data_IF_343506317748
#
_entry.id   IF_343506317748
#
_cell.length_a   1.000
_cell.length_b   1.000
_cell.length_c   1.000
_cell.angle_alpha   90.00
_cell.angle_beta   90.00
_cell.angle_gamma   90.00
#
_symmetry.space_group_name_H-M   'P 1'
#
loop_
_entity.id
_entity.type
_entity.pdbx_description
1 polymer ?
#
# COMPACT_ATOMS: atom_id res chain seq x y z
N UNK A 1 -0.95 10.31 -3.78
CA UNK A 1 -1.87 9.42 -3.93
C UNK A 1 -1.19 8.01 -3.89
N UNK A 2 0.28 7.75 -4.02
CA UNK A 2 0.86 6.56 -4.10
C UNK A 2 1.65 6.45 -2.95
N UNK A 3 2.09 7.29 -2.25
CA UNK A 3 2.55 7.13 -0.98
C UNK A 3 1.99 6.18 -0.01
N UNK A 4 0.18 7.32 -0.28
CA UNK A 4 -1.09 6.58 0.72
C UNK A 4 -0.98 4.76 0.84
N UNK A 5 -0.84 4.31 -0.06
CA UNK A 5 -0.63 3.30 -0.87
C UNK A 5 0.59 2.26 -0.20
N UNK A 6 0.93 2.49 -0.31
CA UNK A 6 2.20 2.52 -0.16
C UNK A 6 3.01 2.30 1.67
N UNK A 7 2.23 3.61 2.29
CA UNK A 7 2.11 3.77 4.06
C UNK A 7 0.91 2.76 4.47
N UNK A 8 -0.54 2.46 3.49
CA UNK A 8 -0.98 1.11 3.63
C UNK A 8 -0.16 0.13 3.44
N UNK A 9 0.61 -0.35 2.80
CA UNK A 9 1.43 -1.50 2.70
C UNK A 9 2.08 -1.71 3.53
N UNK A 10 2.86 -0.98 3.91
CA UNK A 10 3.58 -0.67 5.10
C UNK A 10 3.14 -1.08 6.17
N UNK A 11 1.68 -0.36 6.91
CA UNK A 11 1.37 -0.66 8.36
C UNK A 11 1.03 -1.73 8.44
N UNK A 12 0.23 -2.74 7.17
CA UNK A 12 0.12 -4.23 7.08
C UNK A 12 0.97 -5.33 7.44
N UNK A 13 2.13 -4.65 6.19
CA UNK A 13 3.63 -5.38 6.71
C UNK A 13 4.00 -5.53 8.07
N UNK A 14 4.44 -4.93 9.10
CA UNK A 14 4.33 -4.38 10.43
C UNK A 14 3.49 -5.07 10.96
N UNK A 15 1.89 -5.09 10.75
CA UNK A 15 1.11 -5.54 11.64
C UNK A 15 1.28 -7.02 11.62
N UNK A 16 1.32 -7.65 10.18
CA UNK A 16 1.62 -9.00 10.09
C UNK A 16 3.12 -9.42 10.96
N UNK A 17 3.92 -9.12 11.12
CA UNK A 17 5.08 -9.56 11.98
C UNK A 17 4.76 -9.42 13.09
N UNK A 18 4.01 -8.71 13.57
CA UNK A 18 3.62 -9.03 15.29
C UNK A 18 2.45 -10.08 15.86
N UNK A 19 2.09 -11.36 14.77
CA UNK A 19 1.35 -11.84 14.58
C UNK A 19 -0.64 -12.00 14.99
N UNK A 20 -0.77 -10.88 13.80
CA UNK A 20 -1.87 -10.87 13.65
C UNK A 20 -3.50 -11.85 14.23
N UNK A 21 -3.81 -11.22 15.55
CA UNK A 21 -4.89 -12.27 15.74
C UNK A 21 -6.41 -12.59 14.89
N UNK A 22 -6.37 -11.83 14.38
CA UNK A 22 -7.47 -11.89 13.00
C UNK A 22 -7.41 -11.74 11.48
N UNK A 23 -6.02 -12.37 11.10
CA UNK A 23 -5.45 -11.95 9.43
C UNK A 23 -6.71 -11.76 8.46
N UNK A 24 -8.16 -12.40 8.81
CA UNK A 24 -9.14 -12.43 7.45
C UNK A 24 -9.48 -10.72 7.59
N UNK A 25 -10.24 -10.37 8.42
CA UNK A 25 -10.33 -9.22 8.71
C UNK A 25 -9.92 -7.47 7.99
N UNK A 26 -8.60 -7.83 9.42
CA UNK A 26 -7.28 -6.46 8.78
C UNK A 26 -7.01 -6.96 7.17
N UNK A 27 -6.40 -8.37 6.83
CA UNK A 27 -6.51 -8.61 5.20
C UNK A 27 -7.60 -7.71 4.28
N UNK A 28 -8.68 -8.29 4.66
CA UNK A 28 -9.75 -7.59 3.35
C UNK A 28 -9.83 -6.01 3.92
N UNK A 29 -9.60 -5.93 5.07
CA UNK A 29 -9.55 -3.73 5.05
C UNK A 29 -8.48 -3.37 4.48
N UNK A 30 -6.96 -4.22 4.82
CA UNK A 30 -5.61 -3.57 3.68
C UNK A 30 -6.23 -3.23 2.55
N UNK A 31 -7.06 -5.04 1.48
CA UNK A 31 -7.16 -4.87 0.38
C UNK A 31 -7.91 -3.67 -0.20
N UNK A 32 -9.18 -3.34 0.88
CA UNK A 32 -10.23 -2.67 0.40
C UNK A 32 -9.85 -0.97 0.28
N UNK A 33 -8.56 -0.39 1.64
CA UNK A 33 -8.24 0.50 1.50
C UNK A 33 -7.15 0.80 0.23
N UNK A 34 -6.64 -0.26 -0.12
CA UNK A 34 -5.34 -0.63 -1.41
C UNK A 34 -6.53 0.31 -2.59
N UNK A 35 -7.61 -0.48 -2.72
CA UNK A 35 -8.64 -0.78 -3.92
C UNK A 35 -9.11 0.79 -3.98
N UNK A 36 -9.93 1.45 -3.04
CA UNK A 36 -10.09 2.67 -2.72
C UNK A 36 -9.31 3.72 -3.24
N UNK A 37 -7.88 3.89 -2.35
CA UNK A 37 -6.97 4.40 -2.96
C UNK A 37 -6.67 4.36 -4.35
N UNK A 38 -6.64 3.33 -5.43
CA UNK A 38 -6.66 3.42 -6.90
C UNK A 38 -7.66 3.89 -7.00
N UNK A 39 -8.56 3.68 -6.69
CA UNK A 39 -9.94 4.40 -7.22
C UNK A 39 -10.04 6.09 -7.14
N UNK A 40 -9.53 6.22 -6.08
CA UNK A 40 -9.65 7.93 -6.21
C UNK A 40 -8.46 8.58 -6.82
N UNK A 41 -7.41 7.84 -7.75
CA UNK A 41 -6.41 7.86 -7.68
C UNK A 41 -6.94 8.55 -9.03
N UNK A 42 -8.12 7.01 -9.78
CA UNK A 42 -8.16 7.80 -11.21
C UNK A 42 -9.15 8.56 -11.77
N UNK A 43 -10.20 8.92 -10.50
CA UNK A 43 -10.86 10.14 -10.22
C UNK A 43 -10.28 11.06 -10.10
N UNK A 44 -9.46 11.47 -9.18
CA UNK A 44 -8.29 12.35 -9.05
C UNK A 44 -7.88 12.97 -10.73
N UNK A 45 -7.45 12.23 -11.47
CA UNK A 45 -6.95 12.69 -12.65
C UNK A 45 -8.03 13.05 -13.45
N UNK A 46 -9.27 12.01 -13.66
CA UNK A 46 -10.39 12.34 -14.76
C UNK A 46 -11.03 13.90 -14.19
N UNK A 47 -11.02 14.34 -13.06
CA UNK A 47 -11.43 15.97 -12.36
C UNK A 47 -10.78 16.48 -12.80
N UNK A 48 -9.17 16.67 -13.21
CA UNK A 48 -7.85 17.19 -13.05
C UNK A 48 -7.08 16.76 -14.43
N UNK A 49 -7.57 17.14 -15.52
CA UNK A 49 -6.79 16.65 -16.60
C UNK A 49 -5.38 16.54 -17.06
N UNK A 50 -5.01 18.05 -16.02
CA UNK A 50 -3.51 18.36 -16.16
C UNK A 50 -2.74 17.82 -15.60
N UNK A 51 -3.55 17.02 -14.23
CA UNK A 51 -2.30 15.41 -14.40
C UNK A 51 -2.06 14.45 -14.43
N UNK A 52 -2.94 14.16 -15.74
CA UNK A 52 -2.50 13.60 -16.85
C UNK A 52 -1.39 12.98 -17.52
N UNK A 53 -0.51 14.63 -17.34
CA UNK A 53 0.76 14.69 -17.89
C UNK A 53 1.60 14.23 -17.10
N UNK A 54 1.71 14.04 -15.66
CA UNK A 54 2.41 13.78 -14.90
C UNK A 54 2.31 12.17 -14.31
N UNK A 55 1.07 11.05 -15.21
CA UNK A 55 0.63 9.98 -15.21
C UNK A 55 1.47 9.00 -16.25
N UNK A 56 2.14 8.09 -15.39
CA UNK A 56 2.75 7.16 -16.21
C UNK A 56 1.62 6.46 -17.33
N UNK A 57 1.70 5.66 -18.33
CA UNK A 57 1.16 4.74 -18.82
C UNK A 57 -0.17 4.03 -18.23
N UNK A 58 -0.91 3.67 -18.70
CA UNK A 58 -1.98 2.78 -17.50
C UNK A 58 -1.17 1.50 -17.18
N UNK A 59 -0.27 0.82 -18.15
CA UNK A 59 0.63 -0.80 -18.41
C UNK A 59 1.94 -0.16 -17.34
N UNK A 60 1.87 0.82 -17.06
CA UNK A 60 3.43 1.19 -16.37
C UNK A 60 2.95 1.31 -14.48
N UNK A 61 1.91 2.21 -14.50
CA UNK A 61 1.35 2.47 -13.79
C UNK A 61 0.68 1.15 -12.75
N UNK A 62 0.12 0.40 -13.54
CA UNK A 62 -0.67 -1.26 -12.50
C UNK A 62 1.01 -1.84 -12.04
N UNK A 63 2.48 -1.91 -12.96
CA UNK A 63 3.68 -2.39 -12.91
C UNK A 63 4.16 -1.93 -11.21
N UNK A 64 3.83 -0.39 -11.43
CA UNK A 64 4.52 0.53 -10.06
C UNK A 64 3.96 0.12 -9.08
N UNK A 65 2.35 0.07 -9.30
CA UNK A 65 1.28 -0.24 -8.01
C UNK A 65 1.66 -1.25 -7.48
N UNK A 66 1.55 -2.40 -7.97
CA UNK A 66 1.85 -3.93 -7.67
C UNK A 66 3.73 -4.04 -7.49
N UNK A 67 4.86 -3.41 -7.61
CA UNK A 67 6.11 -3.19 -6.77
C UNK A 67 5.45 -2.33 -5.73
N UNK A 68 5.21 -1.51 -5.51
CA UNK A 68 5.06 -0.06 -4.58
C UNK A 68 4.64 -1.03 -2.97
N UNK A 69 3.64 -2.17 -3.47
CA UNK A 69 2.77 -2.55 -2.55
C UNK A 69 3.10 -4.12 -1.61
N UNK A 70 4.05 -4.19 -3.07
CA UNK A 70 4.88 -5.58 -2.34
C UNK A 70 6.52 -4.94 -1.47
N UNK A 71 6.61 -3.93 -1.98
CA UNK A 71 7.77 -3.18 -1.07
C UNK A 71 7.38 -2.57 -0.35
N UNK A 72 6.57 -2.12 0.29
CA UNK A 72 5.55 -1.57 1.45
C UNK A 72 5.31 -2.84 2.64
N UNK A 73 4.73 -3.81 1.81
CA UNK A 73 4.46 -5.31 2.88
C UNK A 73 5.57 -5.76 3.53
N UNK A 74 7.08 -6.04 2.16
CA UNK A 74 8.26 -6.19 3.15
C UNK A 74 8.90 -5.20 3.51
N UNK A 75 8.58 -4.06 3.49
CA UNK A 75 9.22 -3.17 4.60
C UNK A 75 8.64 -2.42 5.69
N UNK A 76 7.33 -2.82 5.64
CA UNK A 76 6.93 -2.74 6.97
C UNK A 76 7.07 -4.07 7.99
N UNK A 77 6.64 -5.53 6.92
CA UNK A 77 7.32 -6.55 7.69
C UNK A 77 8.86 -6.62 8.58
N UNK A 78 9.69 -6.37 7.70
CA UNK A 78 11.20 -5.98 8.19
C UNK A 78 11.20 -5.49 9.58
N UNK A 79 10.55 -3.93 9.42
CA UNK A 79 10.36 -2.84 10.47
C UNK A 79 9.85 -3.83 11.36
N UNK A 80 8.61 -4.08 11.61
CA UNK A 80 7.78 -5.27 12.97
C UNK A 80 8.44 -5.98 13.55
N UNK A 81 8.96 -6.60 12.61
CA UNK A 81 10.28 -7.64 13.26
C UNK A 81 11.34 -7.13 14.04
N UNK A 82 12.10 -6.16 13.00
CA UNK A 82 13.07 -5.47 13.92
C UNK A 82 12.57 -5.11 15.27
N UNK A 83 11.42 -4.23 15.13
CA UNK A 83 11.06 -3.26 16.60
C UNK A 83 10.43 -4.72 17.27
N UNK A 84 10.68 -5.78 17.05
CA UNK A 84 10.43 -7.20 18.22
C UNK A 84 11.61 -7.71 18.67
N UNK A 85 12.70 -7.34 17.71
CA UNK A 85 14.32 -7.77 18.03
C UNK A 85 15.10 -6.81 19.32
N UNK A 86 14.40 -5.52 19.17
CA UNK A 86 14.75 -4.89 19.85
C UNK A 86 13.84 -4.22 20.95
N UNK A 87 13.03 -4.61 21.05
CA UNK A 87 11.84 -4.71 22.68
C UNK A 87 11.86 -5.89 23.45
N UNK A 88 12.37 -6.69 22.87
CA UNK A 88 12.57 -8.14 23.70
C UNK A 88 13.69 -7.87 24.37
#
# INVERSE_FOLDING_TARGET
>A
MWLLILLMAVLFGAWLSRGGAELSKWVLAAIIALILGWIIGMITVAVVPSLTAYMLPAEVQLQAYIALDIIGLVAGFLTGKAYETITK
#
